data_IF_806213463729
#
_entry.id   IF_806213463729
#
_cell.length_a   1.000
_cell.length_b   1.000
_cell.length_c   1.000
_cell.angle_alpha   90.00
_cell.angle_beta   90.00
_cell.angle_gamma   90.00
#
_symmetry.space_group_name_H-M   'P 1'
#
loop_
_entity.id
_entity.type
_entity.pdbx_description
1 polymer ?
#
# COMPACT_ATOMS: atom_id res chain seq x y z
N UNK A 1 2.45 24.20 36.82
CA UNK A 1 2.79 24.56 35.12
C UNK A 1 2.47 22.98 34.91
N UNK A 2 1.60 22.60 34.62
CA UNK A 2 1.79 21.23 33.91
C UNK A 2 1.82 21.58 32.59
N UNK A 3 2.39 20.90 31.67
CA UNK A 3 2.57 20.44 30.29
C UNK A 3 1.62 19.12 30.40
N UNK A 4 0.91 19.29 29.36
CA UNK A 4 -0.30 17.90 28.78
C UNK A 4 0.75 17.74 27.92
N UNK A 5 1.23 16.56 28.03
CA UNK A 5 1.74 15.39 27.11
C UNK A 5 0.68 15.45 26.07
N UNK A 6 0.52 16.44 24.67
CA UNK A 6 -0.64 15.10 23.76
C UNK A 6 -0.02 14.16 23.21
N UNK A 7 -0.92 13.25 23.10
CA UNK A 7 -0.49 12.04 23.04
C UNK A 7 -0.05 12.03 21.20
N UNK A 8 1.69 11.66 21.00
CA UNK A 8 1.52 11.34 19.25
C UNK A 8 0.67 10.26 18.65
N UNK A 9 0.63 10.59 17.56
CA UNK A 9 -0.10 9.51 16.34
C UNK A 9 0.72 8.64 15.91
N UNK A 10 1.08 7.48 16.94
CA UNK A 10 1.93 6.77 16.12
C UNK A 10 1.42 5.73 15.60
N UNK A 11 2.04 5.69 14.15
CA UNK A 11 1.46 4.74 13.34
C UNK A 11 2.82 3.92 12.81
N UNK A 12 3.82 4.00 13.38
CA UNK A 12 5.14 2.95 13.50
C UNK A 12 5.30 1.63 14.41
N UNK A 13 4.22 1.16 14.57
CA UNK A 13 4.62 -0.07 15.70
C UNK A 13 4.24 -1.50 14.63
N UNK A 14 5.61 -2.59 14.93
CA UNK A 14 5.32 -3.56 14.26
C UNK A 14 4.44 -4.89 15.36
N UNK A 15 3.56 -5.39 14.71
CA UNK A 15 2.80 -6.12 15.55
C UNK A 15 3.76 -7.10 16.24
N UNK A 16 3.09 -7.24 17.48
CA UNK A 16 4.30 -8.45 18.36
C UNK A 16 3.29 -9.92 17.73
N UNK A 17 4.36 -10.53 17.99
CA UNK A 17 3.58 -12.16 17.28
C UNK A 17 2.91 -12.88 18.63
N UNK A 18 1.76 -13.38 18.16
CA UNK A 18 0.63 -14.06 18.87
C UNK A 18 0.82 -15.28 18.29
N UNK A 19 0.64 -16.07 19.76
CA UNK A 19 1.26 -17.59 19.22
C UNK A 19 -0.35 -18.07 19.58
N UNK A 20 -0.64 -19.07 18.61
CA UNK A 20 -1.94 -19.67 18.53
C UNK A 20 -2.26 -20.68 17.16
N UNK A 21 -1.76 -21.73 17.24
CA UNK A 21 -2.81 -22.88 16.80
C UNK A 21 -2.38 -23.60 15.07
N UNK A 22 -1.93 -24.47 14.78
CA UNK A 22 -1.28 -25.58 13.98
C UNK A 22 -2.96 -25.65 12.92
N UNK A 23 -2.94 -25.27 11.74
CA UNK A 23 -3.74 -25.94 10.99
C UNK A 23 -3.22 -25.80 9.71
N UNK A 24 -3.32 -27.36 9.31
CA UNK A 24 -2.76 -27.89 8.13
C UNK A 24 -3.08 -27.08 6.86
N UNK A 25 -2.19 -26.13 6.26
CA UNK A 25 -2.23 -25.16 4.84
C UNK A 25 -1.39 -25.76 3.81
N UNK A 26 -2.05 -27.10 3.63
CA UNK A 26 -1.62 -27.80 2.09
C UNK A 26 -2.24 -27.20 1.41
N UNK A 27 -3.50 -27.06 1.67
CA UNK A 27 -4.79 -26.77 0.37
C UNK A 27 -4.61 -25.17 -0.21
N UNK A 28 -4.22 -24.32 0.07
CA UNK A 28 -4.13 -23.08 -0.09
C UNK A 28 -3.39 -22.08 -1.25
N UNK A 29 -2.27 -23.04 -2.16
CA UNK A 29 -1.76 -22.85 -3.14
C UNK A 29 -2.62 -22.95 -4.54
N UNK A 30 -3.53 -22.23 -4.63
CA UNK A 30 -4.33 -21.98 -5.92
C UNK A 30 -3.62 -20.73 -6.18
N UNK A 31 -3.52 -19.96 -7.43
CA UNK A 31 -3.47 -18.71 -8.35
C UNK A 31 -5.12 -18.68 -8.24
N UNK A 32 -4.95 -17.03 -8.73
CA UNK A 32 -6.32 -16.32 -8.70
C UNK A 32 -7.20 -16.75 -9.71
N UNK A 33 -6.45 -17.99 -10.35
CA UNK A 33 -7.69 -18.83 -11.30
C UNK A 33 -7.30 -20.22 -11.33
N UNK A 34 -6.88 -20.68 -9.94
CA UNK A 34 -7.40 -22.25 -9.53
C UNK A 34 -5.90 -23.07 -10.28
N UNK A 35 -5.23 -22.63 -10.82
CA UNK A 35 -4.19 -23.32 -11.24
C UNK A 35 -3.21 -23.62 -10.20
N UNK A 36 -2.88 -24.71 -9.72
CA UNK A 36 -1.64 -25.53 -9.42
C UNK A 36 -0.56 -24.98 -10.25
N UNK A 37 0.88 -24.01 -9.26
CA UNK A 37 1.81 -24.04 -10.27
C UNK A 37 2.10 -25.17 -11.31
N UNK A 38 2.31 -25.03 -12.35
CA UNK A 38 2.51 -25.76 -13.42
C UNK A 38 3.60 -25.34 -14.00
N UNK A 39 4.64 -26.43 -13.77
CA UNK A 39 5.81 -27.04 -14.42
C UNK A 39 6.69 -25.59 -14.68
N UNK A 40 6.18 -25.12 -16.03
CA UNK A 40 6.68 -23.81 -16.43
C UNK A 40 7.03 -22.50 -15.79
N UNK A 41 6.46 -22.51 -14.50
CA UNK A 41 6.59 -21.65 -13.55
C UNK A 41 7.70 -21.58 -12.94
N UNK A 42 8.12 -22.46 -12.29
CA UNK A 42 9.25 -23.23 -11.56
C UNK A 42 10.45 -23.31 -12.66
N UNK A 43 9.97 -23.30 -14.05
CA UNK A 43 11.57 -22.87 -14.75
C UNK A 43 11.70 -21.75 -14.92
N UNK A 44 11.09 -20.70 -15.24
CA UNK A 44 11.07 -19.58 -15.07
C UNK A 44 11.75 -18.41 -13.66
N UNK A 45 10.91 -18.84 -13.21
CA UNK A 45 11.81 -18.47 -11.55
C UNK A 45 13.54 -18.93 -11.50
N UNK A 46 13.76 -20.17 -11.97
CA UNK A 46 15.36 -20.80 -12.11
C UNK A 46 15.31 -20.20 -12.95
N UNK A 47 15.32 -19.97 -14.57
CA UNK A 47 15.94 -18.52 -15.18
C UNK A 47 16.02 -17.39 -15.01
N UNK A 48 15.23 -17.10 -14.38
CA UNK A 48 15.88 -15.57 -13.00
C UNK A 48 16.45 -15.77 -12.76
N UNK A 49 16.63 -16.31 -11.26
CA UNK A 49 17.66 -17.19 -10.53
C UNK A 49 18.81 -17.09 -10.87
N UNK A 50 19.36 -17.74 -11.83
CA UNK A 50 20.33 -17.90 -12.78
C UNK A 50 20.94 -16.39 -13.27
N UNK A 51 20.46 -15.54 -13.63
CA UNK A 51 20.51 -14.59 -14.58
C UNK A 51 20.96 -13.25 -13.69
N UNK A 52 20.90 -13.88 -12.02
CA UNK A 52 21.22 -12.95 -11.22
C UNK A 52 22.88 -12.87 -11.21
N UNK A 53 23.46 -11.63 -10.93
CA UNK A 53 24.74 -11.24 -10.64
C UNK A 53 25.04 -11.80 -9.34
N UNK A 54 26.09 -12.54 -8.99
CA UNK A 54 26.35 -12.60 -7.39
C UNK A 54 26.93 -11.97 -6.92
N UNK A 55 27.80 -10.59 -7.36
CA UNK A 55 27.85 -9.62 -6.56
C UNK A 55 26.93 -8.67 -6.45
N UNK A 56 25.70 -8.72 -7.16
CA UNK A 56 24.88 -7.61 -7.02
C UNK A 56 23.56 -8.29 -5.63
N UNK A 57 23.66 -9.47 -4.95
CA UNK A 57 23.30 -10.06 -4.48
C UNK A 57 23.24 -9.59 -3.30
N UNK A 58 22.41 -9.53 -2.09
CA UNK A 58 22.44 -9.46 -0.99
C UNK A 58 22.95 -10.43 0.29
N UNK A 59 23.65 -9.90 0.65
CA UNK A 59 24.86 -10.54 1.60
C UNK A 59 24.18 -9.97 3.18
N UNK A 60 23.73 -10.70 3.90
CA UNK A 60 23.86 -10.57 5.49
C UNK A 60 24.49 -10.44 6.13
N UNK A 61 25.03 -9.84 7.22
CA UNK A 61 26.21 -9.80 8.18
C UNK A 61 26.42 -11.10 9.22
N UNK A 62 25.45 -12.25 8.34
CA UNK A 62 25.66 -13.89 8.96
C UNK A 62 26.94 -13.93 7.85
N UNK A 63 26.66 -13.61 6.56
CA UNK A 63 26.97 -14.29 5.51
C UNK A 63 26.02 -15.07 4.68
N UNK A 64 24.58 -14.61 4.89
CA UNK A 64 23.54 -15.67 4.54
C UNK A 64 23.06 -14.60 3.01
N UNK A 65 23.34 -14.93 1.96
CA UNK A 65 22.52 -14.61 0.51
C UNK A 65 21.35 -14.82 0.91
N UNK A 66 20.65 -13.62 0.99
CA UNK A 66 18.92 -13.48 0.88
C UNK A 66 18.45 -14.05 -0.29
N UNK A 67 18.88 -13.97 -1.68
CA UNK A 67 18.09 -14.10 -2.68
C UNK A 67 18.68 -15.76 -2.82
N UNK A 68 19.45 -16.68 -2.39
CA UNK A 68 19.16 -17.61 -2.43
C UNK A 68 18.53 -18.54 -1.44
N UNK A 69 18.65 -18.18 -0.37
CA UNK A 69 17.71 -18.59 0.73
C UNK A 69 16.28 -18.73 0.54
N UNK A 70 15.85 -17.63 -0.58
CA UNK A 70 14.35 -17.21 -0.92
C UNK A 70 14.19 -18.19 -2.01
N UNK A 71 15.34 -18.21 -3.08
CA UNK A 71 15.26 -19.03 -4.10
C UNK A 71 15.03 -21.12 -3.27
N UNK A 72 15.76 -21.22 -2.40
CA UNK A 72 15.69 -22.46 -1.76
C UNK A 72 14.81 -22.61 -1.06
N UNK A 73 14.17 -21.86 -0.44
CA UNK A 73 12.59 -21.66 0.34
C UNK A 73 11.34 -22.13 -1.61
N UNK A 74 11.55 -21.84 -2.28
CA UNK A 74 10.62 -21.84 -3.30
C UNK A 74 9.75 -20.63 -3.56
N UNK A 75 8.41 -20.47 -4.25
CA UNK A 75 7.27 -20.00 -4.23
C UNK A 75 6.11 -19.69 -3.55
N UNK A 76 6.82 -20.23 -1.64
CA UNK A 76 6.05 -20.46 -1.00
C UNK A 76 5.30 -18.87 -0.07
N UNK A 77 4.48 -19.00 0.63
CA UNK A 77 3.64 -17.65 0.77
C UNK A 77 4.71 -17.23 1.70
N UNK A 78 5.27 -15.60 1.37
CA UNK A 78 6.28 -14.85 1.98
C UNK A 78 5.41 -14.06 3.33
N UNK A 79 6.07 -14.83 4.50
CA UNK A 79 5.79 -14.44 5.84
C UNK A 79 7.04 -14.62 6.79
N UNK A 80 7.39 -13.72 7.78
CA UNK A 80 8.42 -13.73 8.70
C UNK A 80 8.26 -15.22 9.74
N UNK A 81 7.07 -15.71 10.23
CA UNK A 81 6.64 -16.73 10.81
C UNK A 81 7.05 -17.96 10.02
N UNK A 82 6.86 -18.16 8.78
CA UNK A 82 7.17 -19.24 7.68
C UNK A 82 9.14 -19.23 7.56
N UNK A 83 9.22 -18.13 7.86
CA UNK A 83 11.00 -18.38 7.28
C UNK A 83 11.59 -18.98 8.20
N UNK A 84 10.89 -18.38 9.66
CA UNK A 84 11.60 -18.72 11.10
C UNK A 84 11.33 -20.52 11.37
N UNK A 85 9.98 -20.68 10.96
CA UNK A 85 9.91 -21.99 11.08
C UNK A 85 9.84 -22.88 10.37
N UNK A 86 10.64 -22.97 8.88
CA UNK A 86 11.42 -23.63 8.21
C UNK A 86 13.09 -23.03 8.24
N UNK A 87 13.34 -22.18 9.13
CA UNK A 87 14.44 -22.08 9.30
C UNK A 87 15.64 -21.69 7.65
N UNK A 88 14.93 -20.49 7.25
CA UNK A 88 14.73 -20.08 5.82
C UNK A 88 15.85 -19.14 6.70
N UNK A 89 15.70 -18.64 7.66
CA UNK A 89 16.13 -17.22 8.52
C UNK A 89 16.11 -17.27 9.82
N UNK A 90 17.06 -16.68 10.07
CA UNK A 90 17.25 -16.79 12.03
C UNK A 90 16.39 -15.21 12.04
N UNK A 91 15.95 -14.86 13.80
CA UNK A 91 15.33 -13.81 14.17
C UNK A 91 15.99 -12.54 13.71
N UNK A 92 17.51 -12.91 14.20
CA UNK A 92 18.57 -11.61 14.13
C UNK A 92 18.80 -11.27 12.62
N UNK A 93 18.92 -11.92 11.48
CA UNK A 93 18.57 -11.79 9.82
C UNK A 93 17.52 -11.08 9.62
N UNK A 94 16.92 -11.53 10.23
CA UNK A 94 15.37 -11.04 9.58
C UNK A 94 15.05 -9.35 9.85
N UNK A 95 15.66 -9.43 11.41
CA UNK A 95 15.75 -7.87 11.86
C UNK A 95 16.48 -7.30 11.08
N UNK A 96 17.80 -7.76 10.66
CA UNK A 96 18.81 -7.42 9.88
C UNK A 96 17.57 -6.65 8.18
N UNK A 97 17.27 -7.54 7.48
CA UNK A 97 16.48 -7.29 6.67
C UNK A 97 15.57 -6.22 6.98
N UNK A 98 14.41 -6.63 8.09
CA UNK A 98 13.53 -5.19 8.22
C UNK A 98 14.54 -3.86 8.41
N UNK A 99 15.50 -3.75 8.93
CA UNK A 99 16.40 -2.43 9.68
C UNK A 99 16.86 -1.83 8.47
N UNK A 100 17.81 -2.56 7.44
CA UNK A 100 18.49 -2.33 6.58
C UNK A 100 17.86 -1.23 5.36
N UNK A 101 18.56 0.32 5.76
CA UNK A 101 17.84 1.44 4.91
C UNK A 101 16.34 1.40 5.15
N UNK A 102 16.12 1.51 6.53
CA UNK A 102 14.23 1.51 6.86
C UNK A 102 14.18 2.84 6.29
N UNK A 103 12.71 3.01 5.37
CA UNK A 103 12.56 3.88 4.88
C UNK A 103 11.31 4.43 6.42
N UNK A 104 11.92 5.98 6.99
CA UNK A 104 10.90 6.46 7.58
C UNK A 104 9.54 7.20 6.95
N UNK A 105 8.61 6.49 7.70
CA UNK A 105 7.42 7.79 7.25
C UNK A 105 7.50 8.87 6.80
N UNK A 106 7.08 9.86 5.96
CA UNK A 106 6.33 10.26 5.89
C UNK A 106 5.94 11.18 6.82
N UNK A 107 6.50 12.37 7.55
CA UNK A 107 6.03 13.05 8.64
C UNK A 107 5.13 14.34 8.12
N UNK A 108 3.76 13.92 8.45
CA UNK A 108 2.73 15.56 8.55
C UNK A 108 3.51 16.85 8.64
N UNK A 109 3.31 17.92 8.09
CA UNK A 109 3.61 19.45 8.63
C UNK A 109 2.56 19.42 10.12
N UNK A 110 3.59 20.07 11.00
CA UNK A 110 3.41 20.50 12.58
C UNK A 110 1.72 21.22 12.42
N UNK A 111 1.92 22.01 11.82
CA UNK A 111 0.62 22.83 11.40
C UNK A 111 -0.74 21.88 10.97
N UNK A 112 -0.57 21.27 10.11
CA UNK A 112 -1.50 20.07 9.64
C UNK A 112 -1.56 19.17 10.38
N UNK A 113 -0.69 18.32 11.47
CA UNK A 113 -1.11 17.83 12.63
C UNK A 113 -1.94 18.38 13.49
N UNK A 114 -1.57 19.28 13.56
CA UNK A 114 -2.10 20.02 14.44
C UNK A 114 -4.05 20.14 14.07
N UNK A 115 -3.74 21.01 13.02
CA UNK A 115 -5.07 21.12 12.87
C UNK A 115 -5.79 19.18 12.98
N UNK A 116 -5.38 18.43 12.55
CA UNK A 116 -6.39 17.10 11.84
C UNK A 116 -6.48 16.73 13.83
N UNK A 117 -5.48 17.22 14.90
CA UNK A 117 -5.73 17.02 16.29
C UNK A 117 -6.47 17.45 16.68
N UNK A 118 -6.82 18.89 16.10
CA UNK A 118 -7.82 19.37 16.57
C UNK A 118 -9.38 18.74 16.56
N UNK A 119 -9.84 17.90 16.08
CA UNK A 119 -10.89 17.07 15.68
C UNK A 119 -11.05 16.52 16.93
N UNK A 120 -11.12 16.72 18.52
CA UNK A 120 -11.03 15.25 19.08
C UNK A 120 -12.22 15.70 19.94
N UNK A 121 -13.72 15.44 19.39
CA UNK A 121 -15.13 15.63 20.03
C UNK A 121 -14.99 14.72 21.25
N UNK A 122 -16.24 14.98 22.13
CA UNK A 122 -16.46 14.55 23.01
C UNK A 122 -17.73 13.64 22.95
N UNK A 123 -18.79 14.52 21.92
CA UNK A 123 -19.79 14.29 21.33
C UNK A 123 -19.77 14.56 19.99
N UNK A 124 -20.69 13.81 19.56
CA UNK A 124 -21.28 14.81 17.64
C UNK A 124 -21.59 16.15 17.86
N UNK A 125 -22.35 16.88 18.99
CA UNK A 125 -22.49 18.08 18.76
C UNK A 125 -21.48 18.93 18.70
N UNK A 126 -20.10 18.51 19.79
CA UNK A 126 -19.16 19.19 19.37
C UNK A 126 -18.32 18.95 18.11
N UNK A 127 -18.23 17.52 17.91
CA UNK A 127 -17.66 17.60 16.42
C UNK A 127 -18.03 18.00 15.14
N UNK A 128 -19.97 18.60 15.29
CA UNK A 128 -20.15 19.39 14.21
C UNK A 128 -19.84 20.62 14.77
N UNK A 129 -19.75 21.34 15.63
CA UNK A 129 -19.30 22.59 15.93
C UNK A 129 -17.82 22.76 15.58
N UNK A 130 -17.13 21.75 15.42
CA UNK A 130 -15.38 22.12 15.18
C UNK A 130 -15.02 21.85 13.45
N UNK A 131 -16.01 21.33 12.87
CA UNK A 131 -16.00 21.05 11.50
C UNK A 131 -16.78 22.39 11.06
N UNK A 132 -17.49 23.05 11.31
CA UNK A 132 -17.90 24.15 11.20
C UNK A 132 -17.88 25.29 11.84
N UNK A 133 -16.62 25.65 12.61
CA UNK A 133 -15.97 26.18 13.03
C UNK A 133 -15.60 27.44 11.28
N UNK A 134 -15.21 28.77 11.62
CA UNK A 134 -14.88 29.28 10.66
C UNK A 134 -13.63 29.67 10.05
N UNK A 135 -12.70 29.38 9.40
CA UNK A 135 -11.36 29.08 9.17
C UNK A 135 -11.08 30.32 7.72
N UNK A 136 -9.98 30.75 7.90
CA UNK A 136 -9.32 31.43 7.01
C UNK A 136 -9.37 30.88 5.53
N UNK A 137 -9.65 29.48 4.92
CA UNK A 137 -9.35 29.28 3.68
C UNK A 137 -10.81 29.16 3.33
N UNK A 138 -12.14 29.12 4.53
CA UNK A 138 -13.38 29.65 4.07
C UNK A 138 -13.77 30.63 3.20
N UNK A 139 -12.65 31.88 3.61
CA UNK A 139 -12.63 33.16 2.49
C UNK A 139 -11.93 33.00 1.48
N UNK A 140 -10.63 33.03 1.80
CA UNK A 140 -9.67 33.14 0.93
C UNK A 140 -8.86 31.88 0.35
N UNK A 141 -9.52 30.62 -0.17
CA UNK A 141 -9.30 29.61 -0.89
C UNK A 141 -8.47 29.66 -1.14
N UNK A 142 -7.13 28.46 -1.13
CA UNK A 142 -6.33 28.43 -2.21
C UNK A 142 -5.81 26.87 -2.49
N UNK A 143 -6.51 26.33 -3.29
CA UNK A 143 -6.05 24.73 -3.96
C UNK A 143 -4.82 24.41 -3.40
N UNK A 144 -3.61 24.78 -3.82
CA UNK A 144 -2.18 24.34 -3.68
C UNK A 144 -1.72 24.07 -1.92
N UNK A 145 -2.32 25.40 -1.54
CA UNK A 145 -2.47 25.69 -0.27
C UNK A 145 -3.06 24.68 1.02
N UNK A 146 -4.22 24.94 0.64
CA UNK A 146 -5.22 24.43 1.48
C UNK A 146 -6.05 23.30 1.19
N UNK A 147 -6.10 22.45 0.20
CA UNK A 147 -6.32 20.98 0.14
C UNK A 147 -6.32 20.21 1.12
N UNK A 148 -5.18 19.99 1.90
CA UNK A 148 -5.19 18.99 2.63
C UNK A 148 -5.73 18.95 3.76
N UNK A 149 -6.33 20.40 4.13
CA UNK A 149 -7.09 20.76 5.40
C UNK A 149 -8.40 20.74 4.44
N UNK A 150 -8.80 21.03 3.72
CA UNK A 150 -10.17 20.57 3.46
C UNK A 150 -10.28 19.06 3.12
N UNK A 151 -9.75 18.89 2.50
CA UNK A 151 -9.95 17.01 2.48
C UNK A 151 -10.10 16.72 4.05
N UNK A 152 -8.89 17.09 5.00
CA UNK A 152 -9.12 16.36 6.15
C UNK A 152 -10.61 16.65 6.50
N UNK A 153 -11.25 18.27 6.62
CA UNK A 153 -12.65 18.73 7.14
C UNK A 153 -13.80 18.12 6.72
N UNK A 154 -13.69 17.93 4.97
CA UNK A 154 -14.35 17.04 4.02
C UNK A 154 -14.67 15.41 4.91
N UNK A 155 -13.66 14.89 5.12
CA UNK A 155 -13.59 13.46 5.68
C UNK A 155 -13.94 13.65 6.86
N UNK A 156 -13.80 14.05 7.82
CA UNK A 156 -14.07 14.47 8.84
C UNK A 156 -15.31 14.44 8.97
N UNK A 157 -16.47 15.13 8.71
CA UNK A 157 -17.77 15.68 8.15
C UNK A 157 -18.59 14.37 7.34
N UNK A 158 -17.79 13.80 6.73
CA UNK A 158 -18.25 12.88 6.38
C UNK A 158 -18.62 11.66 7.27
N UNK A 159 -17.38 10.96 7.91
CA UNK A 159 -17.20 10.13 9.13
C UNK A 159 -18.47 10.90 10.33
N UNK A 160 -18.53 12.00 10.32
CA UNK A 160 -19.53 12.58 11.51
C UNK A 160 -20.83 12.11 11.09
N UNK A 161 -21.29 12.51 9.82
CA UNK A 161 -22.51 12.45 9.28
C UNK A 161 -22.78 10.61 9.66
N UNK A 162 -22.34 9.84 9.09
CA UNK A 162 -22.32 8.07 9.86
C UNK A 162 -22.35 8.31 11.12
N UNK A 163 -21.61 8.81 12.28
CA UNK A 163 -21.70 8.57 13.64
C UNK A 163 -23.52 9.20 13.87
N UNK A 164 -23.61 10.37 13.33
CA UNK A 164 -24.65 11.07 13.70
C UNK A 164 -26.08 10.21 13.03
N UNK A 165 -26.13 10.22 11.87
CA UNK A 165 -27.34 9.62 11.44
C UNK A 165 -27.26 8.49 11.21
N UNK A 166 -26.66 7.66 10.58
CA UNK A 166 -26.14 6.08 10.32
C UNK A 166 -25.34 5.15 11.50
N UNK A 167 -25.53 5.45 12.98
CA UNK A 167 -24.57 5.09 14.23
C UNK A 167 -24.69 3.52 14.07
N UNK A 168 -26.62 3.15 13.47
CA UNK A 168 -26.28 2.15 13.77
C UNK A 168 -26.21 1.10 12.65
N UNK A 169 -26.19 1.82 11.61
CA UNK A 169 -25.69 1.03 10.23
C UNK A 169 -24.13 0.74 10.56
N UNK A 170 -23.45 1.44 11.01
CA UNK A 170 -21.98 1.33 11.16
C UNK A 170 -21.84 -0.22 12.16
N UNK A 171 -22.65 -0.46 12.42
CA UNK A 171 -22.42 -1.90 13.96
C UNK A 171 -23.28 -2.74 12.62
N UNK A 172 -23.82 -2.79 11.49
CA UNK A 172 -24.33 -3.87 10.72
C UNK A 172 -23.16 -4.34 9.99
N UNK A 173 -23.39 -5.40 9.27
CA UNK A 173 -22.35 -5.93 8.67
C UNK A 173 -22.89 -5.58 6.82
N UNK A 174 -21.85 -4.70 6.01
CA UNK A 174 -22.64 -3.90 5.04
C UNK A 174 -21.58 -4.95 3.82
N UNK A 175 -22.43 -5.09 2.60
CA UNK A 175 -21.76 -4.86 1.26
C UNK A 175 -20.28 -4.18 0.86
N UNK A 176 -19.36 -5.08 0.45
CA UNK A 176 -18.04 -4.50 0.19
C UNK A 176 -18.45 -2.95 -0.73
N UNK A 177 -18.62 -2.76 -0.80
CA UNK A 177 -18.97 -1.44 -2.30
C UNK A 177 -19.99 -0.18 -1.01
N UNK A 178 -21.23 -0.69 0.16
CA UNK A 178 -21.38 -0.02 0.84
C UNK A 178 -20.14 0.98 1.46
N UNK A 179 -19.08 -0.51 2.20
CA UNK A 179 -18.19 0.31 2.75
C UNK A 179 -17.04 1.02 2.28
N UNK A 180 -16.73 1.15 0.95
CA UNK A 180 -16.14 1.41 -0.15
C UNK A 180 -16.43 2.80 -0.31
N UNK A 181 -17.57 3.01 -0.49
CA UNK A 181 -18.30 4.52 -1.24
C UNK A 181 -18.36 5.59 0.40
N UNK A 182 -19.10 4.91 1.26
CA UNK A 182 -19.50 5.34 2.71
C UNK A 182 -18.55 5.83 3.64
N UNK A 183 -17.38 4.72 3.68
CA UNK A 183 -16.54 5.41 4.96
C UNK A 183 -15.03 5.43 4.29
N UNK A 184 -14.49 5.01 3.54
CA UNK A 184 -13.08 4.21 2.38
C UNK A 184 -13.08 5.40 1.42
N UNK A 185 -14.29 6.04 0.65
CA UNK A 185 -14.16 7.16 -0.47
C UNK A 185 -13.09 8.30 0.03
N UNK A 186 -13.01 8.37 1.18
CA UNK A 186 -11.87 9.74 1.66
C UNK A 186 -10.21 9.49 1.30
N UNK A 187 -9.77 7.79 0.96
CA UNK A 187 -8.54 7.72 0.63
C UNK A 187 -8.71 8.00 -0.87
N UNK A 188 -10.00 7.59 -1.85
CA UNK A 188 -9.67 8.01 -3.34
C UNK A 188 -9.64 9.67 -3.38
N UNK A 189 -10.24 10.62 -2.41
CA UNK A 189 -10.24 11.95 -2.40
C UNK A 189 -8.65 12.67 -1.84
N UNK A 190 -7.96 11.48 -1.46
CA UNK A 190 -7.03 12.20 -0.97
C UNK A 190 -5.49 12.29 -2.00
N UNK A 191 -6.05 11.71 -3.13
CA UNK A 191 -4.86 12.09 -4.22
C UNK A 191 -5.30 12.98 -4.95
N UNK A 192 -6.59 13.56 -4.91
CA UNK A 192 -7.21 14.47 -6.38
C UNK A 192 -6.19 15.45 -6.27
N UNK A 193 -5.46 16.08 -5.28
CA UNK A 193 -4.08 16.91 -5.63
C UNK A 193 -3.26 16.58 -6.55
N UNK A 194 -2.90 15.70 -6.64
CA UNK A 194 -1.32 15.50 -7.17
C UNK A 194 -1.49 14.86 -8.82
N UNK A 195 -1.74 16.10 -9.61
CA UNK A 195 -2.51 16.53 -11.12
C UNK A 195 -1.92 14.66 -11.86
N UNK A 196 -2.74 14.28 -12.51
CA UNK A 196 -3.37 13.80 -13.60
C UNK A 196 -3.40 12.61 -12.63
N UNK A 197 -2.85 12.64 -11.24
CA UNK A 197 -3.31 10.62 -10.39
C UNK A 197 -5.00 10.45 -10.54
N UNK A 198 -5.28 9.43 -11.02
CA UNK A 198 -6.72 8.71 -10.53
C UNK A 198 -7.01 7.87 -9.73
N UNK A 199 -7.59 7.56 -8.80
CA UNK A 199 -7.94 7.10 -7.76
C UNK A 199 -9.05 5.86 -8.52
N UNK A 200 -8.50 4.69 -9.54
CA UNK A 200 -9.34 3.93 -10.00
C UNK A 200 -10.31 3.00 -9.66
N UNK A 201 -11.46 2.82 -9.44
CA UNK A 201 -12.50 1.44 -8.66
C UNK A 201 -13.00 0.74 -9.58
N UNK A 202 -14.10 -0.19 -9.46
CA UNK A 202 -14.89 -0.58 -10.34
C UNK A 202 -14.39 -1.82 -10.55
N UNK A 203 -13.36 -3.17 -9.77
CA UNK A 203 -12.78 -3.78 -10.54
C UNK A 203 -11.93 -3.69 -11.45
N UNK A 204 -11.00 -2.46 -11.89
CA UNK A 204 -10.10 -2.25 -12.54
C UNK A 204 -9.28 -3.10 -12.84
N UNK A 205 -8.34 -3.42 -14.29
CA UNK A 205 -7.69 -4.20 -14.38
C UNK A 205 -6.35 -3.50 -14.51
N UNK A 206 -5.21 -4.11 -13.43
CA UNK A 206 -4.14 -3.60 -13.25
C UNK A 206 -2.97 -3.56 -14.66
N UNK A 207 -2.44 -2.66 -15.35
CA UNK A 207 -2.04 -2.37 -16.35
C UNK A 207 -0.49 -3.65 -16.33
N UNK A 208 0.30 -3.10 -15.08
CA UNK A 208 1.24 -3.73 -14.65
C UNK A 208 1.59 -5.38 -14.55
N UNK A 209 0.21 -5.53 -14.05
CA UNK A 209 0.27 -7.08 -14.15
C UNK A 209 -0.32 -7.49 -15.16
N UNK A 210 -0.93 -7.01 -16.13
CA UNK A 210 -0.93 -7.42 -17.43
C UNK A 210 0.28 -7.67 -18.63
N UNK A 211 1.11 -6.70 -18.84
CA UNK A 211 1.94 -5.85 -19.10
C UNK A 211 3.02 -7.53 -19.17
N UNK A 212 3.11 -8.15 -17.62
CA UNK A 212 3.65 -8.78 -17.13
C UNK A 212 3.27 -10.01 -17.73
N UNK A 213 1.97 -10.27 -17.32
CA UNK A 213 1.20 -11.88 -18.07
C UNK A 213 1.71 -12.11 -19.73
N UNK A 214 1.47 -11.25 -20.55
CA UNK A 214 2.11 -10.74 -21.86
C UNK A 214 2.86 -10.20 -22.56
N UNK A 215 4.35 -10.11 -21.24
CA UNK A 215 5.65 -9.73 -21.65
C UNK A 215 6.00 -10.98 -22.96
N UNK A 216 5.57 -11.75 -22.82
CA UNK A 216 6.22 -13.11 -23.79
C UNK A 216 5.24 -13.19 -25.24
N UNK A 217 4.24 -12.58 -24.94
CA UNK A 217 3.07 -12.67 -26.13
C UNK A 217 4.14 -12.31 -27.58
N UNK A 218 4.46 -12.91 -28.34
CA UNK A 218 4.90 -12.25 -29.84
C UNK A 218 3.99 -12.86 -30.59
N UNK A 219 3.97 -11.18 -31.54
CA UNK A 219 3.39 -11.44 -33.22
C UNK A 219 4.15 -12.30 -33.96
N UNK A 220 3.57 -13.51 -33.94
CA UNK A 220 4.47 -14.20 -35.17
C UNK A 220 3.19 -14.57 -36.37
N UNK A 221 4.04 -13.79 -37.21
CA UNK A 221 3.22 -13.80 -38.88
C UNK A 221 2.63 -15.55 -39.53
N UNK A 222 3.33 -16.63 -38.65
CA UNK A 222 3.07 -17.74 -38.97
C UNK A 222 2.16 -18.73 -37.62
N UNK A 223 1.92 -18.33 -36.40
CA UNK A 223 1.24 -18.57 -35.43
C UNK A 223 -0.01 -17.71 -34.99
N UNK A 224 -0.56 -18.42 -34.32
CA UNK A 224 -2.60 -17.95 -34.30
C UNK A 224 -1.80 -16.98 -32.95
N UNK A 225 -2.06 -15.57 -32.82
CA UNK A 225 -1.65 -15.00 -31.51
C UNK A 225 -2.38 -15.29 -30.26
N UNK A 226 -2.03 -15.66 -29.38
CA UNK A 226 -2.61 -15.91 -28.36
C UNK A 226 -3.27 -15.06 -27.74
N UNK A 227 -4.84 -14.62 -27.43
CA UNK A 227 -5.73 -13.87 -26.73
C UNK A 227 -4.70 -13.25 -25.19
N UNK A 228 -4.76 -11.91 -25.23
CA UNK A 228 -3.95 -10.94 -24.61
C UNK A 228 -4.85 -11.20 -23.12
N UNK A 229 -4.19 -11.45 -21.94
CA UNK A 229 -4.72 -12.38 -20.85
C UNK A 229 -4.63 -10.34 -20.20
N UNK A 230 -5.58 -10.34 -19.15
CA UNK A 230 -6.30 -9.46 -18.33
C UNK A 230 -5.20 -9.43 -17.30
N UNK A 231 -4.65 -8.12 -16.34
CA UNK A 231 -4.35 -8.44 -15.47
C UNK A 231 -4.66 -8.47 -14.29
N UNK A 232 -4.65 -8.32 -13.07
CA UNK A 232 -5.04 -8.77 -11.69
C UNK A 232 -6.00 -7.32 -11.80
N UNK A 233 -7.38 -8.01 -11.16
CA UNK A 233 -8.28 -6.85 -10.88
C UNK A 233 -8.24 -6.05 -9.25
N UNK A 234 -8.27 -5.13 -8.92
CA UNK A 234 -8.21 -4.17 -7.65
C UNK A 234 -9.23 -3.45 -7.63
N UNK A 235 -9.79 -3.27 -6.38
CA UNK A 235 -11.17 -2.61 -6.03
C UNK A 235 -10.50 -1.01 -5.99
N UNK A 236 -9.20 -0.78 -6.00
CA UNK A 236 -8.89 0.59 -6.27
C UNK A 236 -7.78 0.28 -7.01
N UNK A 237 -7.27 1.06 -7.99
CA UNK A 237 -6.40 1.57 -8.48
C UNK A 237 -5.54 2.75 -8.28
N UNK A 238 -4.25 3.23 -8.17
CA UNK A 238 -3.91 4.52 -7.84
C UNK A 238 -3.18 4.72 -9.27
N UNK A 239 -3.22 5.22 -10.47
CA UNK A 239 -2.86 5.55 -11.11
C UNK A 239 -2.11 6.78 -11.68
N UNK A 240 -1.08 7.46 -12.56
CA UNK A 240 -1.14 8.29 -13.36
C UNK A 240 -0.45 7.94 -14.59
N UNK A 241 -1.30 8.45 -15.55
CA UNK A 241 -1.21 7.80 -17.14
C UNK A 241 -1.28 6.41 -17.20
N UNK A 242 0.08 5.78 -17.40
CA UNK A 242 -0.10 4.72 -17.31
C UNK A 242 0.49 3.47 -16.91
N UNK A 243 1.46 4.66 -15.25
CA UNK A 243 1.96 4.17 -14.43
C UNK A 243 1.24 3.91 -13.16
N UNK A 244 1.37 2.80 -12.36
CA UNK A 244 0.58 2.32 -11.08
C UNK A 244 1.39 2.69 -9.81
N UNK A 245 0.81 3.34 -8.93
CA UNK A 245 1.67 3.35 -7.55
C UNK A 245 0.85 2.33 -6.63
N UNK A 246 0.26 2.39 -6.69
CA UNK A 246 -0.42 1.56 -5.71
C UNK A 246 -1.86 1.22 -5.95
N UNK A 247 -2.48 -0.54 -4.92
CA UNK A 247 -3.88 -1.06 -5.37
C UNK A 247 -4.51 -0.56 -4.00
N UNK A 248 -5.73 -0.95 -3.74
CA UNK A 248 -6.38 -1.80 -2.95
C UNK A 248 -7.22 -2.84 -2.91
N UNK A 249 -7.46 -2.92 -1.84
CA UNK A 249 -8.09 -4.79 -1.98
C UNK A 249 -9.19 -4.53 -0.61
N UNK A 250 -10.35 -4.75 -1.16
CA UNK A 250 -11.90 -4.60 0.21
C UNK A 250 -12.36 -6.33 0.50
N UNK A 251 -12.84 -6.22 1.80
CA UNK A 251 -13.27 -7.29 2.33
C UNK A 251 -14.81 -6.69 3.22
N UNK A 252 -15.92 -7.51 3.52
CA UNK A 252 -16.80 -6.87 3.70
C UNK A 252 -17.03 -6.80 5.57
N UNK A 253 -15.90 -8.06 5.53
CA UNK A 253 -16.31 -8.19 6.85
C UNK A 253 -14.67 -8.46 7.95
N UNK A 254 -14.23 -8.10 9.26
CA UNK A 254 -13.18 -8.52 9.35
C UNK A 254 -13.45 -9.20 10.51
N UNK A 255 -13.08 -10.63 10.21
CA UNK A 255 -13.21 -11.51 11.01
C UNK A 255 -12.03 -12.01 12.57
N UNK A 256 -11.02 -11.13 12.21
CA UNK A 256 -9.65 -11.01 13.12
C UNK A 256 -8.23 -11.16 12.40
N UNK A 257 -7.15 -11.47 12.71
CA UNK A 257 -5.71 -11.02 12.20
C UNK A 257 -5.99 -12.28 10.98
N UNK A 258 -6.50 -13.70 11.75
CA UNK A 258 -6.64 -14.49 11.13
C UNK A 258 -7.59 -15.16 10.16
N UNK A 259 -8.35 -14.25 9.47
CA UNK A 259 -9.14 -14.60 8.44
C UNK A 259 -8.83 -15.44 7.14
N UNK A 260 -8.86 -15.89 6.84
CA UNK A 260 -8.62 -16.78 5.72
C UNK A 260 -8.36 -15.66 4.55
N UNK A 261 -9.85 -14.62 4.53
CA UNK A 261 -9.56 -14.10 3.13
C UNK A 261 -8.64 -12.89 3.47
N UNK A 262 -8.84 -12.04 4.56
CA UNK A 262 -8.14 -10.85 4.88
C UNK A 262 -6.24 -11.26 4.61
N UNK A 263 -5.83 -12.69 4.92
CA UNK A 263 -4.89 -13.60 5.04
C UNK A 263 -4.28 -13.64 3.24
N UNK A 264 -5.32 -14.39 2.30
CA UNK A 264 -4.74 -14.14 0.86
C UNK A 264 -4.70 -12.98 0.56
N UNK A 265 -5.36 -11.67 0.69
CA UNK A 265 -5.25 -10.35 -0.22
C UNK A 265 -4.22 -10.26 0.69
N UNK A 266 -3.71 -10.23 2.21
CA UNK A 266 -2.12 -9.58 2.75
C UNK A 266 -1.29 -10.38 1.99
N UNK A 267 -0.91 -11.16 2.33
CA UNK A 267 -0.10 -12.04 1.70
C UNK A 267 0.06 -12.13 0.30
N UNK A 268 -0.83 -12.79 -0.54
CA UNK A 268 -0.68 -13.01 -1.70
C UNK A 268 -1.16 -12.00 -2.94
N UNK A 269 -2.47 -11.45 -2.65
CA UNK A 269 -3.06 -10.84 -3.74
C UNK A 269 -2.65 -9.41 -3.84
N UNK A 270 -2.51 -8.77 -2.91
CA UNK A 270 -1.72 -7.51 -3.10
C UNK A 270 -0.28 -6.97 -2.76
N UNK A 271 0.93 -8.04 -2.36
CA UNK A 271 1.96 -7.89 -2.63
C UNK A 271 2.41 -8.52 -4.30
N UNK A 272 1.84 -9.32 -4.44
CA UNK A 272 1.94 -9.54 -6.02
C UNK A 272 1.78 -8.47 -7.06
N UNK A 273 0.56 -7.41 -7.09
CA UNK A 273 -0.02 -6.52 -7.51
C UNK A 273 1.01 -5.24 -7.55
N UNK A 274 1.41 -4.66 -5.90
CA UNK A 274 1.97 -3.44 -5.49
C UNK A 274 3.55 -3.86 -6.35
N UNK A 275 3.88 -5.27 -6.06
CA UNK A 275 5.07 -5.79 -6.89
C UNK A 275 5.39 -5.81 -8.29
N UNK A 276 4.14 -6.10 -9.17
CA UNK A 276 3.69 -5.79 -10.71
C UNK A 276 4.23 -4.20 -10.78
N UNK A 277 3.56 -3.34 -9.94
CA UNK A 277 3.12 -1.85 -10.27
C UNK A 277 5.01 -1.62 -9.71
N UNK A 278 5.47 -1.84 -8.67
CA UNK A 278 7.27 -1.47 -8.62
C UNK A 278 7.57 -2.32 -9.65
N UNK A 279 7.53 -3.42 -10.21
CA UNK A 279 8.79 -3.49 -10.90
C UNK A 279 8.36 -2.80 -12.43
N UNK A 280 7.36 -2.66 -13.30
CA UNK A 280 6.91 -1.52 -14.39
C UNK A 280 7.45 -0.19 -13.58
N UNK A 281 7.30 0.42 -12.60
CA UNK A 281 8.09 1.72 -11.87
C UNK A 281 9.62 1.42 -12.70
N UNK A 282 10.17 0.34 -11.80
CA UNK A 282 12.20 0.33 -12.04
C UNK A 282 12.11 0.06 -13.91
N UNK A 283 11.29 -0.15 -14.46
CA UNK A 283 11.68 0.31 -15.87
C UNK A 283 11.38 1.71 -16.54
N UNK A 284 10.47 2.49 -15.50
CA UNK A 284 10.31 3.49 -16.23
C UNK A 284 11.33 4.84 -15.50
N UNK A 285 12.18 4.15 -14.84
CA UNK A 285 13.50 4.97 -14.15
C UNK A 285 14.67 4.02 -14.98
N UNK A 286 14.68 3.28 -15.86
CA UNK A 286 15.56 2.39 -16.68
C UNK A 286 16.53 1.64 -16.12
N UNK A 287 16.13 1.28 -14.80
CA UNK A 287 16.64 0.38 -13.58
C UNK A 287 17.98 1.28 -13.00
N UNK A 288 17.53 2.57 -13.18
CA UNK A 288 18.57 3.86 -12.14
C UNK A 288 18.49 2.73 -10.73
N UNK A 289 19.42 2.37 -10.60
CA UNK A 289 19.78 1.67 -8.65
C UNK A 289 19.83 2.92 -8.00
N UNK A 290 19.99 3.83 -7.71
CA UNK A 290 19.63 5.34 -7.06
C UNK A 290 18.30 5.60 -7.11
N UNK A 291 17.70 5.70 -8.04
CA UNK A 291 15.98 5.74 -7.76
C UNK A 291 15.29 4.70 -7.00
N UNK A 292 15.55 3.31 -8.03
CA UNK A 292 14.76 2.20 -7.80
C UNK A 292 14.78 1.86 -5.84
N UNK A 293 16.14 2.26 -5.14
CA UNK A 293 16.25 2.43 -3.60
C UNK A 293 15.31 3.49 -3.20
N UNK A 294 14.92 4.30 -3.73
CA UNK A 294 13.73 4.80 -3.19
C UNK A 294 12.46 4.81 -3.21
N UNK A 295 11.87 4.76 -4.81
CA UNK A 295 10.67 4.16 -4.94
C UNK A 295 10.20 3.27 -3.98
N UNK A 296 8.35 3.57 -4.19
CA UNK A 296 7.73 2.40 -3.18
C UNK A 296 6.41 2.11 -3.79
N UNK A 297 5.57 1.13 -3.74
CA UNK A 297 4.05 1.37 -3.95
C UNK A 297 3.32 0.49 -2.67
N UNK A 298 2.18 1.30 -2.70
CA UNK A 298 1.55 1.48 -1.32
C UNK A 298 0.75 -0.02 -2.10
N UNK A 299 0.21 -0.59 -0.91
CA UNK A 299 -1.69 -1.52 -0.85
C UNK A 299 -2.45 -0.92 0.67
N UNK A 300 -3.54 -0.88 -0.11
CA UNK A 300 -4.38 -0.94 1.43
C UNK A 300 -5.33 -2.10 1.14
N UNK A 301 -5.72 -2.42 2.86
CA UNK A 301 -6.46 -3.88 2.50
C UNK A 301 -7.56 -3.28 3.71
N UNK A 302 -8.99 -3.35 3.03
CA UNK A 302 -9.81 -2.81 3.65
C UNK A 302 -10.60 -4.01 4.04
N UNK A 303 -10.93 -4.39 5.65
CA UNK A 303 -12.13 -5.18 5.98
C UNK A 303 -13.00 -4.78 6.72
N UNK A 304 -14.47 -4.49 6.35
CA UNK A 304 -15.32 -3.40 7.00
C UNK A 304 -14.93 -2.54 7.84
N UNK A 305 -14.43 -2.11 9.06
CA UNK A 305 -14.03 -0.59 9.60
C UNK A 305 -13.04 -0.41 9.46
N UNK A 306 -11.99 -1.78 8.95
CA UNK A 306 -10.45 -1.76 9.45
C UNK A 306 -9.59 -1.41 8.48
N UNK A 307 -8.72 -0.82 8.79
CA UNK A 307 -7.66 -0.34 7.11
C UNK A 307 -6.41 -1.16 7.61
N UNK A 308 -5.26 -1.35 6.96
CA UNK A 308 -3.93 -1.55 6.56
C UNK A 308 -3.44 -1.17 5.54
N UNK A 309 -1.96 -0.48 5.81
CA UNK A 309 -1.70 -0.50 4.67
C UNK A 309 0.13 -1.37 4.60
N UNK A 310 0.11 -1.86 3.33
CA UNK A 310 1.09 -2.28 2.71
C UNK A 310 2.07 -1.42 2.13
N UNK A 311 3.72 -1.52 2.57
CA UNK A 311 4.62 -0.60 1.49
C UNK A 311 5.65 -1.40 1.04
N UNK A 312 5.93 -1.13 -0.07
CA UNK A 312 6.93 -2.25 -0.67
C UNK A 312 8.38 -1.82 -1.02
N UNK A 313 8.93 -1.97 -0.90
CA UNK A 313 10.62 -1.49 -1.35
C UNK A 313 11.80 -2.24 -1.67
N UNK A 314 12.74 -2.14 -2.51
CA UNK A 314 14.00 -2.51 -2.77
C UNK A 314 14.86 -1.88 -2.13
N UNK A 315 14.89 -2.79 -1.01
CA UNK A 315 16.60 -2.26 0.39
C UNK A 315 17.42 -2.91 -0.27
N UNK A 316 17.64 -3.46 -1.83
CA UNK A 316 19.19 -4.38 -1.69
C UNK A 316 19.09 -5.29 -2.59
N UNK A 317 19.89 -5.81 -3.33
CA UNK A 317 19.88 -6.96 -4.45
C UNK A 317 18.76 -6.73 -5.32
N UNK A 318 18.20 -8.12 -5.53
CA UNK A 318 17.38 -8.29 -6.43
C UNK A 318 15.87 -8.69 -5.65
N UNK A 319 16.02 -8.29 -4.30
CA UNK A 319 15.08 -8.82 -3.04
C UNK A 319 14.09 -7.48 -3.10
N UNK A 320 12.84 -7.68 -3.15
CA UNK A 320 11.42 -6.55 -2.56
C UNK A 320 11.25 -7.04 -1.12
N UNK A 321 11.18 -5.83 -0.31
CA UNK A 321 10.71 -6.07 0.99
C UNK A 321 9.13 -5.74 1.17
N UNK A 322 7.95 -5.79 2.38
CA UNK A 322 6.62 -5.29 2.41
C UNK A 322 7.03 -5.54 3.75
N UNK A 323 6.66 -3.97 4.41
CA UNK A 323 6.50 -3.00 5.01
C UNK A 323 4.89 -2.86 5.60
N UNK A 324 4.91 -3.73 6.78
CA UNK A 324 2.95 -3.34 7.15
C UNK A 324 2.64 -2.50 8.35
N UNK A 325 1.67 -2.02 8.14
CA UNK A 325 1.16 -0.56 9.25
C UNK A 325 0.63 -1.39 9.98
N UNK A 326 0.18 -1.35 11.42
CA UNK A 326 -0.81 -1.75 12.42
C UNK A 326 -2.16 -1.77 11.40
N UNK A 327 -3.25 -2.20 12.07
CA UNK A 327 -4.76 -2.61 11.75
C UNK A 327 -5.05 -0.57 12.39
N UNK A 328 -6.16 -0.04 11.68
CA UNK A 328 -6.64 1.40 12.07
C UNK A 328 -8.15 1.27 12.16
N UNK A 329 -9.01 1.40 12.66
CA UNK A 329 -10.66 1.01 12.52
C UNK A 329 -10.99 2.55 12.80
N UNK A 330 -11.96 2.60 11.85
CA UNK A 330 -13.41 3.53 11.95
C UNK A 330 -14.03 3.47 13.20
N UNK A 331 -14.55 4.11 14.17
CA UNK A 331 -14.85 3.74 15.13
C UNK A 331 -16.88 3.51 14.74
N UNK A 332 -17.30 3.23 15.23
CA UNK A 332 -18.98 3.22 15.47
C UNK A 332 -19.32 3.91 16.56
N UNK A 333 -18.47 4.73 17.46
CA UNK A 333 -18.90 5.74 18.38
C UNK A 333 -17.98 6.83 18.36
N UNK A 334 -18.62 8.52 18.73
CA UNK A 334 -18.15 9.47 18.43
C UNK A 334 -16.76 9.45 19.63
N UNK A 335 -16.83 8.80 20.54
CA UNK A 335 -16.22 9.10 22.13
C UNK A 335 -14.85 8.63 21.79
N UNK A 336 -14.57 7.56 20.67
CA UNK A 336 -13.24 6.70 20.37
C UNK A 336 -12.85 7.53 18.60
N UNK A 337 -13.80 8.47 18.25
CA UNK A 337 -13.11 9.44 17.18
C UNK A 337 -11.69 9.82 16.65
N UNK A 338 -11.21 10.35 18.57
CA UNK A 338 -9.76 11.07 18.29
C UNK A 338 -8.85 10.20 18.15
N UNK A 339 -9.00 8.76 18.61
CA UNK A 339 -8.03 8.02 19.18
C UNK A 339 -7.81 6.76 17.90
N UNK A 340 -9.09 7.01 17.08
CA UNK A 340 -9.18 5.41 16.00
C UNK A 340 -9.56 6.36 14.71
N UNK A 341 -9.88 7.23 14.18
CA UNK A 341 -10.52 7.63 12.87
C UNK A 341 -9.15 8.51 12.72
N UNK A 342 -8.75 9.90 13.51
CA UNK A 342 -7.53 10.48 13.24
C UNK A 342 -7.00 9.98 12.52
N UNK A 343 -5.86 8.75 13.08
CA UNK A 343 -4.67 7.79 12.99
C UNK A 343 -5.07 7.11 11.32
N UNK A 344 -6.17 6.84 10.90
CA UNK A 344 -6.74 6.21 9.84
C UNK A 344 -6.92 7.77 8.56
N UNK A 345 -6.86 8.86 8.93
CA UNK A 345 -6.86 9.98 8.24
C UNK A 345 -5.15 10.24 7.95
N UNK A 346 -4.58 10.30 9.35
CA UNK A 346 -3.00 10.22 9.14
C UNK A 346 -2.17 9.40 8.03
N UNK A 347 -3.04 8.22 7.94
CA UNK A 347 -2.48 6.78 6.94
C UNK A 347 -2.57 6.95 5.71
N UNK A 348 -3.98 7.67 5.34
CA UNK A 348 -3.83 7.97 3.64
C UNK A 348 -3.37 9.36 3.82
N UNK A 349 -2.88 10.16 4.21
CA UNK A 349 -1.96 11.07 3.96
C UNK A 349 -0.87 10.63 3.97
N UNK A 350 -0.35 9.85 4.94
CA UNK A 350 1.48 9.19 4.54
C UNK A 350 1.09 8.50 3.18
N UNK A 351 0.17 7.61 2.98
CA UNK A 351 -0.05 6.84 1.35
C UNK A 351 0.21 7.88 0.42
N UNK A 352 -0.31 8.99 0.48
CA UNK A 352 -0.71 9.94 -0.38
C UNK A 352 0.86 10.56 -0.85
N UNK A 353 1.33 11.02 0.09
CA UNK A 353 2.84 11.79 0.38
C UNK A 353 4.14 10.58 -0.25
N UNK A 354 3.57 9.33 0.03
CA UNK A 354 4.70 8.00 0.09
C UNK A 354 4.46 8.43 -1.96
N UNK A 355 3.51 8.24 -2.20
CA UNK A 355 2.68 8.43 -4.08
C UNK A 355 3.01 9.56 -4.42
N UNK A 356 3.07 10.42 -4.14
CA UNK A 356 3.98 12.02 -4.57
C UNK A 356 5.57 11.75 -4.82
N UNK A 357 5.92 11.43 -3.76
CA UNK A 357 7.56 11.24 -3.35
C UNK A 357 7.74 10.42 -4.69
N UNK A 358 7.27 9.20 -4.79
CA UNK A 358 7.65 8.17 -5.87
C UNK A 358 7.47 8.62 -7.50
N UNK A 359 6.02 9.72 -7.78
CA UNK A 359 6.02 10.05 -8.79
C UNK A 359 6.95 11.30 -9.31
N UNK A 360 7.51 11.90 -8.10
CA UNK A 360 8.33 12.70 -8.83
C UNK A 360 9.44 12.23 -8.76
N UNK A 361 10.46 11.11 -8.03
CA UNK A 361 11.48 10.59 -8.44
C UNK A 361 11.63 10.06 -10.02
N UNK A 362 10.19 9.44 -10.43
CA UNK A 362 10.26 8.38 -11.90
C UNK A 362 10.35 9.66 -12.66
N UNK A 363 9.55 11.69 -12.55
CA UNK A 363 9.14 12.03 -13.82
C UNK A 363 10.53 13.24 -14.09
N UNK A 364 11.72 13.09 -12.64
CA UNK A 364 12.58 13.47 -12.96
C UNK A 364 13.92 12.88 -13.91
N UNK A 365 13.70 11.96 -14.54
CA UNK A 365 14.51 11.52 -15.67
C UNK A 365 13.88 12.15 -16.72
N UNK A 366 12.92 12.55 -17.01
CA UNK A 366 12.74 13.16 -18.10
C UNK A 366 12.58 14.49 -18.65
N UNK A 367 13.24 15.35 -16.97
CA UNK A 367 13.85 16.79 -16.74
C UNK A 367 14.83 17.10 -18.12
N UNK A 368 16.18 15.88 -17.49
CA UNK A 368 17.41 15.75 -18.09
C UNK A 368 17.61 16.09 -19.80
N UNK A 369 16.94 15.20 -20.18
CA UNK A 369 16.52 14.42 -21.14
C UNK A 369 16.10 15.85 -22.39
N UNK A 370 15.50 16.65 -21.80
CA UNK A 370 14.72 17.38 -22.70
C UNK A 370 15.62 18.99 -23.10
N UNK A 371 16.58 19.10 -22.14
CA UNK A 371 17.81 20.24 -22.10
C UNK A 371 19.10 19.60 -22.88
N UNK A 372 19.51 18.59 -23.03
CA UNK A 372 20.58 18.11 -23.71
C UNK A 372 19.92 17.87 -25.39
N UNK A 373 18.85 17.62 -25.62
CA UNK A 373 18.26 18.43 -27.03
C UNK A 373 17.86 19.77 -27.39
N UNK A 374 17.81 20.41 -26.44
CA UNK A 374 17.86 22.15 -26.89
C UNK A 374 19.58 22.85 -26.83
N UNK A 375 20.52 22.07 -26.54
CA UNK A 375 21.42 22.44 -26.53
C UNK A 375 22.27 22.39 -27.95
N UNK A 376 21.62 21.31 -28.88
CA UNK A 376 22.36 21.14 -30.04
C UNK A 376 21.45 21.65 -31.19
N UNK A 377 20.75 22.33 -31.02
CA UNK A 377 19.99 23.64 -31.86
C UNK A 377 20.78 25.00 -31.65
#
# INVERSE_FOLDING_TARGET
>A
TNVHDEPELDINCPSSPQTGAESNCEDLVNDDDGQQMLAPDYEKFRQTYNRMETSKKWVLSTGTVVEDNLYDFGLKYPDDKNYLNNGVFTESELAEVRNFREKQLPTMPKELLTYLNSFRPKTTTDLRRLIFRQEDMDQNFNWQKDFDRDWIRNTVYNLHALLNYTSESLKKDHLEMWLLLHVWSFIDKAFENLGDVEAVRGESCSLSSSERKNKQRTISALTKVRRKILGRRGDLIIRKISLEYGCSEAGMIYKGENDTKLLQERGLKTPKMIKDMFYHLCIAVDWDEQKIRKIETIGFLHAGLTMMMLRLDSPSGYTCRITRSKTFIIPSQVAEFGAKALPAILLAWVAKTIVANTIHLVEQGDENDINEEELLQ
#
